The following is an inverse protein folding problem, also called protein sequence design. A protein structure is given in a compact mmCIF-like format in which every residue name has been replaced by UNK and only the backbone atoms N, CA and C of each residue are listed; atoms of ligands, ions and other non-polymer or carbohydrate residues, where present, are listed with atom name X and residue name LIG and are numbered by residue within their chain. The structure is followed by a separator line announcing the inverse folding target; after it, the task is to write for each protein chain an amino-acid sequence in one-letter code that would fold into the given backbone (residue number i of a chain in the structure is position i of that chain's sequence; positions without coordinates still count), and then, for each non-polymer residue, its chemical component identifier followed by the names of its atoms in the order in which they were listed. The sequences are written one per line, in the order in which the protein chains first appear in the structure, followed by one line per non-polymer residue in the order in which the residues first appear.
data_IF_509116342801
#
_entry.id   IF_509116342801
#
_cell.length_a   1.000
_cell.length_b   1.000
_cell.length_c   1.000
_cell.angle_alpha   90.00
_cell.angle_beta   90.00
_cell.angle_gamma   90.00
#
_symmetry.space_group_name_H-M   'P 1'
#
loop_
_entity.id
_entity.type
_entity.pdbx_description
1 polymer ?
#
# COMPACT_ATOMS: atom_id res chain seq x y z
N UNK A 1 6.84 8.04 55.78
CA UNK A 1 5.91 7.31 54.70
C UNK A 1 5.24 7.84 53.70
N UNK A 2 5.54 8.43 52.58
CA UNK A 2 5.22 9.31 51.46
C UNK A 2 5.15 8.69 50.84
N UNK A 3 3.56 8.37 50.28
CA UNK A 3 3.35 7.36 49.29
C UNK A 3 3.32 8.30 47.85
N UNK A 4 4.33 8.15 46.76
CA UNK A 4 4.54 8.48 45.65
C UNK A 4 3.60 7.63 44.76
N UNK A 5 2.50 8.26 44.15
CA UNK A 5 1.59 7.63 43.51
C UNK A 5 2.48 8.55 42.24
N UNK A 6 3.04 7.70 41.64
CA UNK A 6 3.56 8.24 39.94
C UNK A 6 2.51 8.21 38.97
N UNK A 7 1.41 9.51 38.66
CA UNK A 7 0.60 9.43 37.75
C UNK A 7 1.02 9.36 36.97
N UNK A 8 0.22 7.72 36.09
CA UNK A 8 0.79 7.34 34.35
C UNK A 8 -0.24 8.40 33.82
N UNK A 9 0.51 8.94 32.93
CA UNK A 9 -0.06 9.96 31.92
C UNK A 9 -0.90 8.94 30.96
N UNK A 10 -2.27 8.96 31.02
CA UNK A 10 -3.33 8.54 30.25
C UNK A 10 -3.39 9.35 28.63
N UNK A 11 -2.31 8.28 27.65
CA UNK A 11 -3.06 9.01 26.74
C UNK A 11 -3.92 8.52 25.88
N UNK A 12 -4.96 9.53 26.29
CA UNK A 12 -6.24 9.38 25.46
C UNK A 12 -5.98 9.95 24.15
N UNK A 13 -5.86 8.85 23.05
CA UNK A 13 -5.67 9.46 21.77
C UNK A 13 -7.19 8.73 21.19
N UNK A 14 -7.72 8.05 21.44
CA UNK A 14 -9.20 7.77 21.34
C UNK A 14 -10.21 8.51 20.45
N UNK A 15 -10.13 9.99 20.77
CA UNK A 15 -11.26 10.65 19.98
C UNK A 15 -10.76 11.23 18.98
N UNK A 16 -9.70 11.61 18.87
CA UNK A 16 -9.32 11.91 17.27
C UNK A 16 -9.47 11.08 16.10
N UNK A 17 -9.53 9.63 16.27
CA UNK A 17 -9.67 8.64 15.27
C UNK A 17 -10.78 8.44 14.99
N UNK A 18 -12.05 8.05 16.19
CA UNK A 18 -13.47 8.12 15.87
C UNK A 18 -13.87 8.84 15.10
N UNK A 19 -13.21 10.11 15.08
CA UNK A 19 -14.52 10.98 14.80
C UNK A 19 -13.97 11.49 12.90
N UNK A 20 -12.63 10.89 12.65
CA UNK A 20 -12.48 11.00 11.58
C UNK A 20 -13.37 9.70 10.61
N UNK A 21 -13.34 8.98 11.08
CA UNK A 21 -14.01 7.38 10.82
C UNK A 21 -15.37 7.74 10.25
N UNK A 22 -16.15 8.65 10.96
CA UNK A 22 -17.61 8.98 10.39
C UNK A 22 -18.01 9.29 8.66
N UNK A 23 -16.64 10.11 8.40
CA UNK A 23 -16.78 10.36 6.61
C UNK A 23 -15.90 9.84 5.81
N UNK A 24 -15.50 8.22 6.20
CA UNK A 24 -14.62 7.73 5.19
C UNK A 24 -15.48 6.72 4.26
N UNK A 25 -15.70 6.83 3.07
CA UNK A 25 -16.35 5.68 2.34
C UNK A 25 -15.85 4.65 2.99
N UNK A 26 -16.90 3.31 2.88
CA UNK A 26 -16.93 2.17 3.73
C UNK A 26 -15.89 1.30 2.95
N UNK A 27 -15.72 1.75 1.26
CA UNK A 27 -14.73 0.72 0.26
C UNK A 27 -13.20 1.28 0.83
N UNK A 28 -13.32 2.38 0.89
CA UNK A 28 -11.78 3.10 1.13
C UNK A 28 -11.14 2.31 2.79
N UNK A 29 -12.41 2.38 4.09
CA UNK A 29 -11.89 1.53 5.04
C UNK A 29 -11.52 0.00 4.72
N UNK A 30 -12.27 -0.74 4.13
CA UNK A 30 -11.84 -1.90 3.64
C UNK A 30 -10.76 -1.95 2.82
N UNK A 31 -10.51 -0.92 2.36
CA UNK A 31 -8.81 -1.20 1.39
C UNK A 31 -7.61 -0.48 2.02
N UNK A 32 -7.88 -0.05 3.58
CA UNK A 32 -7.12 0.31 4.17
C UNK A 32 -6.65 -1.01 4.87
N UNK A 33 -8.17 -1.59 5.34
CA UNK A 33 -7.59 -3.00 6.23
C UNK A 33 -6.77 -3.71 5.42
N UNK A 34 -6.80 -3.90 4.18
CA UNK A 34 -6.48 -4.85 3.56
C UNK A 34 -5.12 -4.52 3.12
N UNK A 35 -4.79 -3.49 2.86
CA UNK A 35 -3.13 -3.00 2.28
C UNK A 35 -2.30 -2.71 4.43
N UNK A 36 -3.09 -2.50 4.81
CA UNK A 36 -2.32 -2.72 6.46
C UNK A 36 -2.07 -4.43 7.07
N UNK A 37 -3.26 -5.20 6.47
CA UNK A 37 -2.89 -6.43 7.27
C UNK A 37 -1.92 -7.27 5.74
N UNK A 38 -1.70 -6.52 4.41
CA UNK A 38 -0.45 -6.91 4.12
C UNK A 38 0.77 -6.43 4.01
N UNK A 39 0.74 -5.32 4.67
CA UNK A 39 2.39 -4.71 5.24
C UNK A 39 2.30 -5.55 6.43
N UNK A 40 1.26 -6.21 7.26
CA UNK A 40 1.27 -6.41 8.70
C UNK A 40 1.59 -5.43 9.63
N UNK A 41 1.10 -4.38 9.19
CA UNK A 41 1.17 -2.81 10.33
C UNK A 41 -0.02 -3.28 11.41
N UNK A 42 0.31 -4.18 12.91
CA UNK A 42 -0.45 -4.12 13.74
C UNK A 42 0.31 -3.90 14.79
N UNK A 43 -0.31 -3.45 15.82
CA UNK A 43 0.28 -3.11 17.16
C UNK A 43 1.08 -3.82 17.99
N UNK A 44 1.03 -5.80 18.30
CA UNK A 44 1.09 -6.62 18.25
C UNK A 44 2.67 -6.86 18.18
N UNK A 45 2.50 -6.48 16.33
CA UNK A 45 3.79 -6.98 15.91
C UNK A 45 4.70 -5.93 15.72
N UNK A 46 4.32 -4.69 16.01
CA UNK A 46 5.14 -3.20 15.83
C UNK A 46 5.49 -2.95 17.35
N UNK A 47 6.46 -3.77 17.92
CA UNK A 47 7.25 -3.89 19.37
C UNK A 47 7.81 -2.64 20.18
N UNK A 48 8.19 -2.02 18.85
CA UNK A 48 8.73 -0.61 19.84
C UNK A 48 7.78 0.52 19.80
N UNK A 49 6.64 0.58 18.90
CA UNK A 49 5.57 1.40 18.48
C UNK A 49 4.40 1.28 19.66
N UNK A 50 4.23 0.02 20.16
CA UNK A 50 2.96 -0.75 20.61
C UNK A 50 1.51 0.07 19.90
N UNK A 51 1.88 0.37 18.65
CA UNK A 51 0.93 0.67 17.55
C UNK A 51 1.22 0.61 16.17
N UNK A 52 0.11 1.72 15.30
CA UNK A 52 0.85 1.30 14.10
C UNK A 52 1.22 2.26 13.48
N UNK A 53 2.33 1.68 12.76
CA UNK A 53 3.77 2.69 11.94
C UNK A 53 2.97 3.55 11.10
N UNK A 54 2.02 3.03 10.35
CA UNK A 54 1.39 3.94 9.39
C UNK A 54 -0.12 4.18 9.79
N UNK A 55 -0.25 5.61 9.62
CA UNK A 55 -1.73 6.07 10.00
C UNK A 55 -2.74 5.61 8.99
N UNK A 56 -3.98 5.52 9.06
CA UNK A 56 -4.91 5.11 7.93
C UNK A 56 -5.06 6.39 6.84
N UNK A 57 -4.27 7.53 7.21
CA UNK A 57 -4.95 8.92 6.13
C UNK A 57 -3.35 8.63 5.21
N UNK A 58 -2.62 8.01 5.82
CA UNK A 58 -1.24 7.87 5.08
C UNK A 58 -1.47 6.63 3.84
N UNK A 59 -2.16 5.78 4.42
CA UNK A 59 -2.80 4.42 3.44
C UNK A 59 -3.87 5.24 2.76
N UNK A 60 -4.83 5.87 2.59
CA UNK A 60 -5.34 6.41 1.72
C UNK A 60 -5.07 7.04 0.80
N UNK A 61 -3.61 8.04 1.22
CA UNK A 61 -3.39 8.94 -0.04
C UNK A 61 -2.26 8.06 -0.51
N UNK A 62 -1.53 7.17 -0.75
CA UNK A 62 -1.02 6.12 -1.11
C UNK A 62 -2.27 5.26 -2.24
N UNK A 63 -2.97 5.08 -1.45
CA UNK A 63 -4.39 4.30 -2.13
C UNK A 63 -4.60 5.07 -3.43
N UNK A 64 -4.54 6.48 -2.90
CA UNK A 64 -5.34 7.38 -3.98
C UNK A 64 -4.23 7.89 -5.27
N UNK A 65 -3.24 7.73 -4.91
CA UNK A 65 -1.44 7.80 -5.44
C UNK A 65 -1.61 6.61 -6.81
N UNK A 66 -1.94 5.65 -6.07
CA UNK A 66 -1.69 4.09 -7.02
C UNK A 66 -2.93 4.32 -8.01
N UNK A 67 -4.04 4.72 -7.54
CA UNK A 67 -4.87 4.77 -8.39
C UNK A 67 -5.06 6.14 -9.80
N UNK A 68 -4.16 6.95 -9.12
CA UNK A 68 -3.40 8.30 -9.78
C UNK A 68 -2.64 7.84 -10.59
N UNK A 69 -1.66 6.85 -10.67
CA UNK A 69 -0.82 6.48 -11.02
C UNK A 69 -1.54 5.25 -12.56
N UNK A 70 -2.06 4.59 -12.12
CA UNK A 70 -2.76 3.67 -13.09
C UNK A 70 -3.71 4.22 -13.99
N UNK A 71 -4.55 5.24 -13.34
CA UNK A 71 -4.76 6.03 -15.01
C UNK A 71 -4.02 6.82 -15.48
N UNK A 72 -3.12 7.29 -14.98
CA UNK A 72 -2.17 8.11 -15.95
C UNK A 72 -1.06 7.44 -17.00
N UNK A 73 -0.86 6.43 -16.42
CA UNK A 73 -0.06 5.15 -17.36
C UNK A 73 -0.96 4.80 -18.82
N UNK A 74 0.26 4.95 -19.85
CA UNK A 74 -0.46 4.65 -21.15
C UNK A 74 -0.87 3.00 -21.21
N UNK A 75 -1.86 2.13 -22.13
CA UNK A 75 -2.53 3.12 -22.39
C UNK A 75 -3.87 4.13 -21.63
N UNK A 76 -4.18 4.98 -22.30
CA UNK A 76 -5.23 5.54 -21.58
C UNK A 76 -6.47 5.21 -21.50
N UNK A 77 -7.29 4.97 -21.15
CA UNK A 77 -8.81 4.40 -20.68
C UNK A 77 -9.40 5.23 -19.94
N UNK A 78 -10.67 4.78 -19.74
CA UNK A 78 -11.75 5.32 -18.93
C UNK A 78 -11.46 5.50 -17.41
N UNK A 79 -10.96 6.85 -16.70
CA UNK A 79 -10.30 7.17 -15.57
C UNK A 79 -11.32 5.72 -14.59
N UNK A 80 -10.26 4.98 -13.91
CA UNK A 80 -10.70 4.40 -12.64
C UNK A 80 -10.83 4.78 -11.77
N UNK A 81 -11.71 4.44 -10.42
CA UNK A 81 -11.74 4.84 -9.02
C UNK A 81 -12.01 3.78 -8.05
N UNK A 82 -11.61 4.10 -6.90
CA UNK A 82 -11.66 3.08 -6.33
C UNK A 82 -12.99 2.10 -6.18
N UNK A 83 -14.00 2.61 -6.69
CA UNK A 83 -14.88 1.31 -6.30
C UNK A 83 -15.55 0.58 -7.65
N UNK A 84 -14.58 1.11 -8.62
CA UNK A 84 -14.55 -0.15 -10.01
C UNK A 84 -13.40 0.00 -10.44
N UNK A 85 -12.16 -0.08 -9.54
CA UNK A 85 -10.66 -0.10 -9.67
C UNK A 85 -10.26 -1.83 -10.56
N UNK A 86 -9.91 -2.24 -11.49
CA UNK A 86 -10.00 -3.14 -12.37
C UNK A 86 -9.62 -4.65 -11.65
N UNK A 87 -8.63 -4.00 -10.53
CA UNK A 87 -7.55 -5.15 -9.77
C UNK A 87 -7.18 -4.96 -8.57
N UNK A 88 -7.76 -5.59 -7.61
CA UNK A 88 -7.67 -5.16 -6.39
C UNK A 88 -6.51 -5.45 -5.69
N UNK A 89 -5.36 -6.61 -5.86
CA UNK A 89 -4.44 -6.90 -5.88
C UNK A 89 -3.47 -6.14 -6.29
N UNK A 90 -3.76 -5.19 -7.35
CA UNK A 90 -2.55 -4.52 -8.42
C UNK A 90 -2.83 -3.43 -7.38
N UNK A 91 -4.41 -2.75 -7.04
CA UNK A 91 -4.41 -1.60 -6.17
C UNK A 91 -3.87 -1.60 -4.91
N UNK A 92 -3.71 -2.56 -3.95
CA UNK A 92 -3.02 -3.12 -2.81
C UNK A 92 -1.62 -2.76 -2.80
N UNK A 93 -0.52 -3.38 -4.07
CA UNK A 93 0.79 -3.83 -4.43
C UNK A 93 0.95 -2.05 -4.50
N UNK A 94 0.21 -1.45 -5.66
CA UNK A 94 0.38 0.00 -5.86
C UNK A 94 0.87 1.09 -4.22
N UNK A 95 -0.40 0.77 -3.79
CA UNK A 95 -0.38 1.50 -2.30
C UNK A 95 0.79 1.25 -1.63
N UNK A 96 1.19 -0.33 -1.19
CA UNK A 96 2.19 -0.22 -0.70
C UNK A 96 3.75 -0.31 -0.85
N UNK A 97 3.58 0.36 -2.38
CA UNK A 97 5.08 0.75 -2.93
C UNK A 97 5.39 2.38 -2.31
N UNK A 98 3.91 2.99 -2.36
CA UNK A 98 3.36 4.45 -2.10
C UNK A 98 4.16 4.50 -0.67
N UNK A 99 3.49 3.58 0.33
CA UNK A 99 3.69 4.08 1.45
C UNK A 99 5.07 3.74 1.88
N UNK A 100 5.48 2.86 1.47
CA UNK A 100 6.98 2.39 1.63
C UNK A 100 8.39 3.80 0.91
N UNK A 101 7.98 4.07 0.23
CA UNK A 101 8.40 5.46 -0.88
C UNK A 101 8.62 6.57 0.57
N UNK A 102 7.07 6.69 1.25
CA UNK A 102 6.93 7.51 2.26
C UNK A 102 7.78 7.58 3.39
N UNK A 103 7.63 5.98 3.82
CA UNK A 103 8.43 5.89 4.87
C UNK A 103 9.83 5.88 4.84
N UNK A 104 10.54 5.90 3.48
CA UNK A 104 11.92 5.71 3.18
C UNK A 104 12.01 7.65 3.34
N UNK A 105 11.74 7.92 2.88
CA UNK A 105 11.52 9.77 2.69
C UNK A 105 11.62 9.94 4.30
N UNK A 106 10.58 9.72 5.13
CA UNK A 106 10.59 9.97 6.25
C UNK A 106 11.72 9.53 7.00
N UNK A 107 12.14 8.44 7.04
CA UNK A 107 13.50 7.53 7.80
C UNK A 107 14.74 8.85 7.10
N UNK A 108 15.07 9.20 5.80
CA UNK A 108 15.98 9.88 5.13
C UNK A 108 16.21 11.39 5.50
N UNK A 109 15.20 11.64 6.47
CA UNK A 109 14.78 13.63 6.59
C UNK A 109 15.12 12.88 8.35
N UNK A 110 14.83 11.92 9.07
CA UNK A 110 15.23 11.82 10.42
C UNK A 110 16.95 10.94 10.84
N UNK A 111 17.19 11.09 9.64
CA UNK A 111 18.49 10.39 10.25
C UNK A 111 19.41 11.42 10.86
N UNK A 112 19.87 11.08 11.96
CA UNK A 112 20.56 11.67 13.27
C UNK A 112 22.04 10.57 13.19
N UNK A 113 22.89 11.58 12.76
CA UNK A 113 24.09 11.15 12.83
C UNK A 113 24.83 11.55 14.14
N UNK A 114 25.52 10.88 15.25
CA UNK A 114 25.81 11.65 16.37
C UNK A 114 27.24 11.37 16.33
N UNK A 115 28.23 11.62 16.44
CA UNK A 115 29.74 11.40 16.74
C UNK A 115 30.00 11.79 17.66
N UNK A 116 30.47 11.74 19.06
CA UNK A 116 31.42 12.12 19.95
C UNK A 116 32.54 12.15 19.86
N UNK A 117 33.38 13.37 19.87
CA UNK A 117 34.61 13.19 19.58
C UNK A 117 36.20 12.04 20.65
N UNK A 118 35.29 11.41 21.51
CA UNK A 118 35.72 10.63 22.47
C UNK A 118 35.41 9.50 21.85
N UNK A 119 35.26 8.82 20.54
CA UNK A 119 35.35 7.13 20.11
C UNK A 119 33.68 6.75 20.39
N UNK A 120 32.50 7.06 20.29
CA UNK A 120 31.14 6.53 21.02
C UNK A 120 30.67 7.42 19.63
N UNK A 121 30.31 6.47 18.41
CA UNK A 121 29.43 7.12 17.62
C UNK A 121 28.00 6.26 17.53
N UNK A 122 27.21 6.75 17.62
CA UNK A 122 25.74 5.99 18.00
C UNK A 122 25.32 6.31 16.15
N UNK A 123 25.30 5.32 15.11
CA UNK A 123 24.45 5.49 13.90
C UNK A 123 23.11 4.43 14.44
N UNK A 124 22.55 5.69 14.21
CA UNK A 124 21.20 5.01 13.64
C UNK A 124 21.27 4.06 12.51
N UNK A 125 21.13 2.79 12.43
CA UNK A 125 21.12 1.97 11.32
C UNK A 125 20.57 2.75 10.05
N UNK A 126 21.13 2.88 9.17
CA UNK A 126 20.61 3.40 7.67
C UNK A 126 19.73 2.61 7.20
N UNK A 127 17.85 2.44 7.20
CA UNK A 127 17.29 1.35 6.03
C UNK A 127 16.81 1.54 5.15
N UNK A 128 18.07 3.23 4.42
CA UNK A 128 17.10 3.45 3.33
C UNK A 128 17.06 2.59 2.27
N UNK A 129 18.81 1.48 2.18
CA UNK A 129 18.63 0.85 1.21
C UNK A 129 18.41 -0.50 0.89
N UNK A 130 18.10 -0.79 2.53
CA UNK A 130 16.61 -1.92 2.29
C UNK A 130 15.64 -1.60 1.95
N UNK A 131 15.12 -0.66 2.39
CA UNK A 131 13.90 -0.16 1.79
C UNK A 131 13.68 0.21 0.04
N UNK A 132 14.73 0.90 -0.38
CA UNK A 132 14.87 0.76 -1.55
C UNK A 132 15.49 -0.49 -2.81
N UNK A 133 15.95 -1.42 -1.32
CA UNK A 133 15.60 -3.34 -2.31
C UNK A 133 13.99 -3.28 -2.65
N UNK A 134 13.30 -2.74 -1.79
CA UNK A 134 11.88 -3.53 -1.76
C UNK A 134 11.27 -3.10 -2.56
N UNK A 135 11.32 -1.46 -2.49
CA UNK A 135 10.73 -0.84 -3.94
C UNK A 135 11.03 -1.36 -5.29
N UNK A 136 12.23 -1.56 -5.36
CA UNK A 136 12.94 -1.94 -7.25
C UNK A 136 12.16 -3.31 -6.86
N UNK A 137 12.11 -4.25 -5.61
CA UNK A 137 11.49 -5.60 -5.82
C UNK A 137 9.85 -5.79 -6.18
N UNK A 138 9.22 -4.21 -6.14
CA UNK A 138 7.52 -4.59 -5.79
C UNK A 138 7.35 -3.82 -6.69
N UNK A 139 8.08 -2.34 -7.49
CA UNK A 139 7.97 -1.77 -8.26
C UNK A 139 7.81 -2.83 -9.65
N UNK A 140 9.19 -3.60 -10.09
CA UNK A 140 9.22 -4.12 -11.36
C UNK A 140 8.01 -5.21 -11.65
N UNK A 141 7.86 -5.66 -10.67
CA UNK A 141 6.59 -6.67 -10.65
C UNK A 141 5.24 -6.36 -10.95
N UNK A 142 5.25 -5.02 -10.24
CA UNK A 142 4.03 -3.87 -10.39
C UNK A 142 4.03 -3.18 -11.85
N UNK A 143 4.90 -2.75 -12.02
CA UNK A 143 4.96 -2.23 -13.73
C UNK A 143 4.41 -3.05 -14.68
N UNK A 144 5.18 -4.52 -14.75
CA UNK A 144 4.71 -5.53 -15.85
C UNK A 144 2.95 -5.86 -15.56
N UNK A 145 2.48 -6.51 -14.43
CA UNK A 145 1.18 -6.62 -14.44
C UNK A 145 0.30 -4.92 -14.84
N UNK A 146 0.53 -4.34 -14.26
CA UNK A 146 -0.28 -2.88 -14.56
C UNK A 146 -0.21 -3.06 -16.28
N UNK A 147 0.60 -2.89 -16.70
CA UNK A 147 0.84 -2.89 -18.18
C UNK A 147 -0.24 -3.94 -19.13
N UNK A 148 0.42 -4.95 -18.51
CA UNK A 148 -0.63 -6.68 -19.12
C UNK A 148 -1.55 -6.32 -18.91
N UNK A 149 -2.46 -5.80 -18.02
CA UNK A 149 -3.57 -5.68 -17.32
C UNK A 149 -4.50 -4.23 -18.28
N UNK A 150 -3.82 -3.16 -17.98
CA UNK A 150 -3.95 -2.05 -18.96
C UNK A 150 -4.19 -2.79 -20.77
N UNK A 151 -2.93 -3.20 -21.49
CA UNK A 151 -3.23 -3.98 -22.42
C UNK A 151 -4.80 -4.60 -22.71
N UNK A 152 -4.57 -5.84 -21.84
CA UNK A 152 -5.43 -6.99 -22.03
C UNK A 152 -7.07 -6.02 -22.03
N UNK A 153 -7.43 -4.87 -21.25
CA UNK A 153 -8.66 -3.92 -20.90
C UNK A 153 -8.96 -2.85 -22.45
N UNK A 154 -7.11 -2.64 -22.82
CA UNK A 154 -7.36 -1.84 -24.20
C UNK A 154 -8.17 -2.70 -25.01
N UNK A 155 -7.64 -4.14 -25.49
CA UNK A 155 -7.49 -4.96 -26.59
C UNK A 155 -9.23 -5.71 -26.15
N UNK A 156 -9.93 -5.99 -25.39
CA UNK A 156 -11.05 -6.32 -24.84
C UNK A 156 -12.39 -5.14 -24.97
N UNK A 157 -12.06 -3.92 -24.76
CA UNK A 157 -12.74 -2.58 -25.39
C UNK A 157 -12.51 -2.62 -26.99
N UNK A 158 -11.63 -2.49 -27.85
CA UNK A 158 -11.19 -2.42 -28.81
C UNK A 158 -11.91 -3.43 -29.44
N UNK A 159 -11.91 -4.72 -29.05
CA UNK A 159 -12.66 -6.10 -29.48
C UNK A 159 -14.31 -5.95 -29.04
N UNK A 160 -14.57 -4.66 -28.70
CA UNK A 160 -16.09 -4.40 -28.42
C UNK A 160 -16.74 -6.13 -27.54
N UNK A 161 -15.91 -6.15 -26.33
CA UNK A 161 -16.10 -7.00 -25.49
C UNK A 161 -16.01 -8.56 -25.80
N UNK A 162 -15.49 -8.77 -27.15
CA UNK A 162 -15.74 -9.81 -28.17
C UNK A 162 -14.76 -10.32 -28.00
N UNK A 163 -14.37 -11.73 -26.60
CA UNK A 163 -13.31 -12.16 -26.66
C UNK A 163 -12.70 -12.79 -27.93
N UNK A 164 -11.31 -12.89 -28.07
CA UNK A 164 -10.62 -13.59 -28.66
C UNK A 164 -10.90 -15.17 -28.24
N UNK A 165 -12.31 -15.74 -29.11
CA UNK A 165 -12.21 -17.34 -29.00
C UNK A 165 -11.32 -17.64 -29.64
N UNK A 166 -10.38 -18.59 -29.11
CA UNK A 166 -9.19 -19.01 -29.39
C UNK A 166 -9.72 -20.19 -30.18
N UNK A 167 -9.49 -21.18 -31.12
CA UNK A 167 -9.88 -22.20 -31.32
C UNK A 167 -9.85 -23.49 -30.53
N UNK A 168 -9.08 -23.32 -29.51
CA UNK A 168 -9.00 -23.76 -28.05
C UNK A 168 -10.18 -24.16 -27.36
N UNK A 169 -10.82 -23.07 -27.38
CA UNK A 169 -12.03 -22.64 -26.60
C UNK A 169 -12.83 -23.85 -26.65
N UNK A 170 -12.98 -23.83 -28.39
CA UNK A 170 -13.72 -24.69 -29.14
C UNK A 170 -13.92 -26.18 -28.78
N UNK A 171 -12.91 -26.83 -28.72
CA UNK A 171 -12.65 -27.78 -27.85
C UNK A 171 -12.57 -28.35 -26.94
N UNK A 172 -12.14 -27.56 -25.99
CA UNK A 172 -12.69 -27.74 -24.59
C UNK A 172 -14.36 -28.13 -24.44
N UNK A 173 -15.13 -27.29 -24.74
CA UNK A 173 -16.61 -27.27 -25.01
C UNK A 173 -16.94 -28.82 -25.64
N UNK A 174 -16.53 -29.30 -26.14
CA UNK A 174 -16.32 -31.09 -27.13
C UNK A 174 -16.35 -32.14 -25.98
N UNK A 175 -15.33 -31.63 -24.58
CA UNK A 175 -15.07 -32.56 -23.60
C UNK A 175 -15.77 -32.13 -22.68
N UNK A 176 -16.27 -31.65 -22.42
CA UNK A 176 -17.29 -31.42 -21.21
C UNK A 176 -18.86 -32.06 -21.48
N UNK A 177 -18.96 -32.59 -22.49
CA UNK A 177 -20.22 -33.21 -22.93
C UNK A 177 -20.32 -34.91 -23.22
N UNK A 178 -18.81 -35.15 -22.68
CA UNK A 178 -18.27 -37.02 -22.33
C UNK A 178 -17.92 -36.92 -21.49
#
# INVERSE_FOLDING_TARGET
MANNDAQKPSTNVTGADASVKKGIPKALLDTITLVRAKMRDYPELNRLIEGHETSDREIAFAIMEAIDDFNTTPPLITPYKLENFPSMSLLIRGSIIAVIESIGLLQTRNQMQYSDGQGVSVSVSDKGPMLMSWINLFAQSYEQKKFRLKQAINLGTALNGKGVSSEYSLINGYFDDL
#
